data_IF_532645571613
#
_entry.id   IF_532645571613
#
_cell.length_a   1.000
_cell.length_b   1.000
_cell.length_c   1.000
_cell.angle_alpha   90.00
_cell.angle_beta   90.00
_cell.angle_gamma   90.00
#
_symmetry.space_group_name_H-M   'P 1'
#
loop_
_entity.id
_entity.type
_entity.pdbx_description
1 polymer ?
2 non-polymer ?
3 non-polymer ?
4 non-polymer ?
5 water ?
#
# COMPACT_ATOMS: atom_id res chain seq x y z
N UNK A 5 15.52 -15.56 -2.34
CA UNK A 5 14.33 -15.00 -2.96
C UNK A 5 14.35 -13.48 -3.00
N UNK A 6 14.81 -12.87 -1.92
CA UNK A 6 14.93 -11.42 -1.86
C UNK A 6 16.04 -10.94 -2.78
N UNK A 7 15.79 -9.81 -3.44
CA UNK A 7 16.77 -9.17 -4.31
C UNK A 7 17.13 -7.83 -3.68
N UNK A 8 18.38 -7.69 -3.23
CA UNK A 8 18.86 -6.40 -2.75
C UNK A 8 19.25 -5.55 -3.96
N UNK A 9 18.71 -4.34 -4.01
CA UNK A 9 18.91 -3.44 -5.15
C UNK A 9 19.13 -2.08 -4.53
N UNK A 10 20.38 -1.64 -4.49
CA UNK A 10 20.69 -0.46 -3.70
C UNK A 10 20.30 -0.69 -2.25
N UNK A 11 19.62 0.30 -1.67
CA UNK A 11 19.16 0.23 -0.29
C UNK A 11 17.76 -0.36 -0.17
N UNK A 12 17.21 -0.94 -1.24
CA UNK A 12 15.87 -1.48 -1.26
C UNK A 12 15.91 -3.00 -1.45
N UNK A 13 14.77 -3.64 -1.19
CA UNK A 13 14.64 -5.09 -1.36
C UNK A 13 13.40 -5.37 -2.19
N UNK A 14 13.52 -6.28 -3.14
CA UNK A 14 12.41 -6.68 -4.00
C UNK A 14 12.23 -8.19 -3.91
N UNK A 15 10.98 -8.64 -3.88
CA UNK A 15 10.67 -10.06 -3.72
C UNK A 15 9.50 -10.41 -4.61
N UNK A 16 9.69 -11.39 -5.48
CA UNK A 16 8.59 -11.85 -6.33
C UNK A 16 7.60 -12.66 -5.52
N UNK A 17 6.32 -12.31 -5.65
CA UNK A 17 5.24 -12.99 -4.95
C UNK A 17 4.38 -13.85 -5.86
N UNK A 18 4.36 -13.55 -7.16
CA UNK A 18 3.58 -14.27 -8.15
C UNK A 18 4.19 -13.96 -9.50
N UNK A 19 3.78 -14.67 -10.56
CA UNK A 19 4.41 -14.43 -11.87
C UNK A 19 4.43 -12.97 -12.31
N UNK A 20 3.42 -12.18 -11.93
CA UNK A 20 3.32 -10.79 -12.35
C UNK A 20 3.31 -9.82 -11.17
N UNK A 21 3.77 -10.23 -9.97
CA UNK A 21 3.64 -9.40 -8.77
C UNK A 21 4.93 -9.46 -7.97
N UNK A 22 5.43 -8.27 -7.58
CA UNK A 22 6.60 -8.18 -6.71
C UNK A 22 6.30 -7.22 -5.56
N UNK A 23 6.93 -7.46 -4.42
CA UNK A 23 6.86 -6.56 -3.27
C UNK A 23 8.11 -5.70 -3.26
N UNK A 24 7.93 -4.38 -3.10
CA UNK A 24 9.05 -3.47 -2.88
C UNK A 24 9.16 -3.12 -1.40
N UNK A 25 10.40 -3.00 -0.91
CA UNK A 25 10.65 -2.70 0.51
C UNK A 25 11.72 -1.62 0.61
N UNK A 26 11.42 -0.58 1.38
CA UNK A 26 12.33 0.52 1.64
C UNK A 26 12.41 0.80 3.14
N UNK A 27 13.46 1.49 3.56
CA UNK A 27 13.76 1.65 4.99
C UNK A 27 13.98 3.12 5.33
N UNK A 28 13.48 3.53 6.50
CA UNK A 28 13.70 4.87 7.03
C UNK A 28 14.01 4.80 8.51
N UNK A 29 15.01 5.57 8.95
CA UNK A 29 15.32 5.66 10.36
C UNK A 29 14.25 6.45 11.11
N UNK A 30 13.67 5.84 12.14
CA UNK A 30 12.91 6.58 13.13
C UNK A 30 13.83 6.83 14.30
N UNK A 31 14.29 8.06 14.52
CA UNK A 31 15.38 8.29 15.50
C UNK A 31 15.11 7.70 16.87
N UNK A 32 16.10 6.97 17.39
CA UNK A 32 15.99 6.27 18.65
C UNK A 32 15.19 4.99 18.60
N UNK A 33 14.50 4.70 17.49
CA UNK A 33 13.63 3.55 17.35
C UNK A 33 14.17 2.51 16.38
N UNK A 34 14.89 2.92 15.35
CA UNK A 34 15.45 2.00 14.38
C UNK A 34 14.94 2.26 12.97
N UNK A 35 15.46 1.46 12.05
CA UNK A 35 15.14 1.56 10.65
C UNK A 35 13.88 0.74 10.36
N UNK A 36 12.83 1.40 9.92
CA UNK A 36 11.52 0.76 9.72
C UNK A 36 11.34 0.41 8.25
N UNK A 37 11.05 -0.87 7.98
CA UNK A 37 10.74 -1.32 6.63
C UNK A 37 9.30 -0.97 6.27
N UNK A 38 9.10 -0.59 5.01
CA UNK A 38 7.74 -0.40 4.49
C UNK A 38 7.65 -1.09 3.15
N UNK A 39 6.55 -1.82 2.94
CA UNK A 39 6.32 -2.62 1.74
C UNK A 39 5.23 -2.02 0.86
N UNK A 40 5.45 -2.09 -0.45
CA UNK A 40 4.42 -1.85 -1.44
C UNK A 40 4.44 -2.92 -2.50
N UNK A 41 3.71 -2.72 -3.60
CA UNK A 41 3.60 -3.76 -4.63
C UNK A 41 3.90 -3.17 -6.01
N UNK A 42 4.33 -4.06 -6.90
CA UNK A 42 4.55 -3.79 -8.31
C UNK A 42 3.85 -4.90 -9.09
N UNK A 43 2.99 -4.53 -10.03
CA UNK A 43 2.19 -5.50 -10.78
C UNK A 43 2.38 -5.27 -12.27
N UNK A 44 2.72 -6.33 -13.00
CA UNK A 44 2.73 -6.25 -14.45
C UNK A 44 1.36 -6.68 -14.97
N UNK A 45 0.73 -5.80 -15.75
CA UNK A 45 -0.56 -6.08 -16.39
C UNK A 45 -0.31 -5.97 -17.89
N UNK A 46 -0.04 -7.10 -18.53
CA UNK A 46 0.23 -7.08 -19.96
C UNK A 46 1.47 -6.28 -20.25
N UNK A 47 1.32 -5.24 -21.07
CA UNK A 47 2.45 -4.41 -21.44
C UNK A 47 2.67 -3.16 -20.60
N UNK A 48 2.14 -3.15 -19.38
CA UNK A 48 2.35 -2.00 -18.51
C UNK A 48 2.53 -2.47 -17.07
N UNK A 49 3.03 -1.56 -16.24
CA UNK A 49 3.29 -1.83 -14.84
C UNK A 49 2.44 -0.89 -13.99
N UNK A 50 1.92 -1.41 -12.88
CA UNK A 50 1.13 -0.67 -11.91
C UNK A 50 1.82 -0.75 -10.56
N UNK A 51 1.87 0.35 -9.83
CA UNK A 51 2.56 0.42 -8.54
C UNK A 51 1.55 0.73 -7.44
N UNK A 52 1.70 0.04 -6.31
CA UNK A 52 0.94 0.31 -5.09
C UNK A 52 1.92 0.82 -4.05
N UNK A 53 1.75 2.09 -3.66
CA UNK A 53 2.53 2.81 -2.65
C UNK A 53 3.91 3.25 -3.13
N UNK A 54 4.34 4.44 -2.72
CA UNK A 54 5.73 4.84 -2.94
C UNK A 54 6.62 4.18 -1.89
N UNK A 55 7.92 4.42 -2.01
CA UNK A 55 8.83 4.22 -0.89
C UNK A 55 8.78 5.43 0.05
N UNK A 56 9.58 5.40 1.12
CA UNK A 56 9.55 6.51 2.07
C UNK A 56 9.96 7.84 1.42
N UNK A 57 10.90 7.82 0.47
CA UNK A 57 11.48 9.05 -0.06
C UNK A 57 11.44 9.09 -1.57
N UNK A 58 11.65 10.30 -2.10
CA UNK A 58 11.74 10.46 -3.55
C UNK A 58 12.89 9.63 -4.13
N UNK A 59 14.07 9.70 -3.50
CA UNK A 59 15.22 8.98 -4.04
C UNK A 59 14.96 7.48 -4.06
N UNK A 60 14.36 6.95 -3.00
CA UNK A 60 14.06 5.52 -2.97
C UNK A 60 13.01 5.17 -4.02
N UNK A 61 12.03 6.05 -4.21
CA UNK A 61 10.98 5.78 -5.20
C UNK A 61 11.56 5.80 -6.62
N UNK A 62 12.48 6.73 -6.89
CA UNK A 62 13.19 6.70 -8.17
C UNK A 62 13.94 5.39 -8.34
N UNK A 63 14.48 4.83 -7.25
CA UNK A 63 15.14 3.53 -7.34
C UNK A 63 14.16 2.40 -7.65
N UNK A 64 12.93 2.47 -7.11
CA UNK A 64 11.92 1.50 -7.53
C UNK A 64 11.72 1.56 -9.03
N UNK A 65 11.63 2.77 -9.58
CA UNK A 65 11.43 2.89 -11.02
C UNK A 65 12.64 2.37 -11.78
N UNK A 66 13.84 2.54 -11.24
CA UNK A 66 15.03 1.99 -11.87
C UNK A 66 14.99 0.47 -11.87
N UNK A 67 14.58 -0.14 -10.75
CA UNK A 67 14.47 -1.59 -10.70
C UNK A 67 13.45 -2.08 -11.71
N UNK A 68 12.31 -1.39 -11.83
CA UNK A 68 11.29 -1.74 -12.81
C UNK A 68 11.87 -1.70 -14.23
N UNK A 69 12.62 -0.63 -14.54
CA UNK A 69 13.22 -0.51 -15.85
C UNK A 69 14.14 -1.69 -16.16
N UNK A 70 14.98 -2.07 -15.19
CA UNK A 70 15.94 -3.14 -15.44
C UNK A 70 15.27 -4.53 -15.45
N UNK A 71 14.31 -4.77 -14.57
CA UNK A 71 13.78 -6.13 -14.39
C UNK A 71 12.49 -6.40 -15.15
N UNK A 72 11.73 -5.37 -15.53
CA UNK A 72 10.49 -5.53 -16.28
C UNK A 72 10.55 -4.81 -17.62
N UNK A 73 11.05 -3.57 -17.62
CA UNK A 73 11.27 -2.81 -18.86
C UNK A 73 9.97 -2.55 -19.62
N UNK A 74 8.95 -2.12 -18.89
CA UNK A 74 7.69 -1.68 -19.45
C UNK A 74 7.27 -0.39 -18.74
N UNK A 75 6.48 0.46 -19.40
CA UNK A 75 6.09 1.73 -18.77
C UNK A 75 5.24 1.51 -17.54
N UNK A 76 5.40 2.40 -16.57
CA UNK A 76 4.56 2.38 -15.37
C UNK A 76 3.34 3.26 -15.67
N UNK A 77 2.18 2.62 -15.82
CA UNK A 77 1.00 3.35 -16.26
C UNK A 77 0.38 4.19 -15.15
N UNK A 78 0.49 3.75 -13.91
CA UNK A 78 -0.13 4.47 -12.80
C UNK A 78 0.40 3.92 -11.49
N UNK A 79 0.20 4.71 -10.44
CA UNK A 79 0.46 4.30 -9.08
C UNK A 79 -0.74 4.71 -8.23
N UNK A 80 -1.09 3.86 -7.28
CA UNK A 80 -2.10 4.17 -6.27
C UNK A 80 -1.43 4.08 -4.91
N UNK A 81 -1.70 5.06 -4.05
CA UNK A 81 -1.08 5.14 -2.73
C UNK A 81 -2.18 5.03 -1.67
N UNK A 82 -1.85 4.39 -0.55
CA UNK A 82 -2.90 3.84 0.30
C UNK A 82 -3.23 4.62 1.57
N UNK A 83 -2.47 5.67 1.90
CA UNK A 83 -2.90 6.69 2.87
C UNK A 83 -1.81 7.76 2.95
N UNK A 84 -2.14 8.87 3.63
CA UNK A 84 -1.29 10.06 3.65
C UNK A 84 -0.27 10.03 4.79
N UNK A 85 0.57 9.01 4.80
CA UNK A 85 1.76 8.97 5.64
C UNK A 85 2.98 8.74 4.75
N UNK A 86 4.16 9.06 5.30
CA UNK A 86 5.39 9.09 4.50
C UNK A 86 5.73 7.73 3.89
N UNK A 87 5.53 6.67 4.57
CA UNK A 87 5.84 5.37 4.04
C UNK A 87 5.07 5.01 2.75
N UNK A 88 3.91 5.62 2.56
CA UNK A 88 3.06 5.32 1.41
C UNK A 88 3.05 6.42 0.37
N UNK A 89 3.29 7.67 0.75
CA UNK A 89 3.23 8.78 -0.19
C UNK A 89 4.48 9.63 -0.23
N UNK A 90 5.52 9.29 0.54
CA UNK A 90 6.70 10.13 0.63
C UNK A 90 7.40 10.36 -0.70
N UNK A 91 7.18 9.49 -1.68
CA UNK A 91 7.87 9.59 -2.94
C UNK A 91 7.02 10.07 -4.09
N UNK A 92 5.92 10.78 -3.79
CA UNK A 92 5.01 11.25 -4.83
C UNK A 92 5.73 12.07 -5.91
N UNK A 93 6.63 12.97 -5.49
CA UNK A 93 7.32 13.83 -6.47
C UNK A 93 8.12 13.00 -7.47
N UNK A 94 8.72 11.89 -7.03
CA UNK A 94 9.49 11.05 -7.94
C UNK A 94 8.58 10.41 -9.00
N UNK A 95 7.37 10.02 -8.62
CA UNK A 95 6.42 9.50 -9.59
C UNK A 95 6.03 10.58 -10.59
N UNK A 96 5.77 11.78 -10.11
CA UNK A 96 5.37 12.86 -11.00
C UNK A 96 6.51 13.25 -11.93
N UNK A 97 7.74 13.32 -11.41
CA UNK A 97 8.88 13.63 -12.26
C UNK A 97 9.04 12.61 -13.39
N UNK A 98 8.64 11.36 -13.13
CA UNK A 98 8.71 10.29 -14.12
C UNK A 98 7.53 10.27 -15.09
N UNK A 99 6.54 11.15 -14.90
CA UNK A 99 5.40 11.18 -15.78
C UNK A 99 4.33 10.15 -15.48
N UNK A 100 4.29 9.61 -14.27
CA UNK A 100 3.37 8.53 -13.91
C UNK A 100 2.11 9.13 -13.30
N UNK A 101 0.95 8.68 -13.79
CA UNK A 101 -0.33 9.13 -13.24
C UNK A 101 -0.53 8.55 -11.85
N UNK A 102 -0.94 9.40 -10.89
CA UNK A 102 -1.02 8.98 -9.50
C UNK A 102 -2.43 9.16 -8.95
N UNK A 103 -2.82 8.23 -8.09
CA UNK A 103 -4.17 8.13 -7.55
C UNK A 103 -4.09 7.91 -6.04
N UNK A 104 -5.01 8.56 -5.31
CA UNK A 104 -5.16 8.34 -3.88
C UNK A 104 -6.62 8.60 -3.51
N UNK A 105 -7.04 8.03 -2.39
CA UNK A 105 -8.31 8.41 -1.78
C UNK A 105 -8.39 9.94 -1.74
N UNK A 106 -9.54 10.49 -2.16
CA UNK A 106 -9.77 11.93 -2.03
C UNK A 106 -9.35 12.46 -0.67
N UNK A 107 -9.67 11.71 0.39
CA UNK A 107 -9.32 12.16 1.74
C UNK A 107 -7.81 12.19 1.95
N UNK A 108 -7.09 11.22 1.36
CA UNK A 108 -5.63 11.27 1.41
C UNK A 108 -5.09 12.54 0.75
N UNK A 109 -5.65 12.90 -0.41
CA UNK A 109 -5.18 14.11 -1.08
C UNK A 109 -5.49 15.36 -0.28
N UNK A 110 -6.66 15.40 0.36
CA UNK A 110 -6.99 16.53 1.22
C UNK A 110 -6.05 16.63 2.41
N UNK A 111 -5.70 15.50 3.02
CA UNK A 111 -4.82 15.48 4.18
C UNK A 111 -3.36 15.67 3.81
N UNK A 112 -2.97 15.43 2.56
CA UNK A 112 -1.55 15.38 2.21
C UNK A 112 -0.77 16.61 2.66
N UNK A 113 -1.19 17.85 2.36
CA UNK A 113 -0.36 18.99 2.76
C UNK A 113 -0.06 19.06 4.24
N UNK A 114 -1.08 18.90 5.10
CA UNK A 114 -0.84 18.98 6.54
C UNK A 114 0.01 17.84 7.05
N UNK A 115 0.04 16.71 6.34
CA UNK A 115 0.89 15.60 6.73
C UNK A 115 2.31 15.72 6.19
N UNK A 116 2.61 16.80 5.44
CA UNK A 116 3.91 16.94 4.83
C UNK A 116 4.06 16.19 3.53
N UNK A 117 2.97 15.71 2.95
CA UNK A 117 2.97 14.94 1.71
C UNK A 117 2.56 15.81 0.53
N UNK A 118 2.98 15.38 -0.65
CA UNK A 118 2.47 15.92 -1.91
C UNK A 118 1.26 15.07 -2.33
N UNK A 119 0.17 15.74 -2.69
CA UNK A 119 -1.03 15.01 -3.09
C UNK A 119 -0.81 14.27 -4.41
N UNK A 120 -1.56 13.18 -4.58
CA UNK A 120 -1.63 12.53 -5.88
C UNK A 120 -2.39 13.42 -6.86
N UNK A 121 -2.23 13.12 -8.15
CA UNK A 121 -2.86 13.93 -9.19
C UNK A 121 -4.36 13.69 -9.27
N UNK A 122 -4.83 12.49 -8.90
CA UNK A 122 -6.21 12.10 -9.07
C UNK A 122 -6.76 11.56 -7.76
N UNK A 123 -8.05 11.82 -7.53
CA UNK A 123 -8.72 11.42 -6.30
C UNK A 123 -9.67 10.26 -6.57
N UNK A 124 -9.55 9.21 -5.76
CA UNK A 124 -10.51 8.12 -5.77
C UNK A 124 -11.66 8.43 -4.83
N UNK A 125 -12.87 8.13 -5.24
CA UNK A 125 -14.01 8.22 -4.35
C UNK A 125 -14.62 6.83 -4.24
N UNK A 126 -15.41 6.64 -3.19
CA UNK A 126 -15.86 5.31 -2.80
C UNK A 126 -17.35 5.28 -2.57
N UNK A 127 -17.97 4.18 -2.99
CA UNK A 127 -19.37 3.94 -2.71
C UNK A 127 -19.57 3.69 -1.22
N UNK A 128 -20.83 3.77 -0.78
CA UNK A 128 -21.12 3.56 0.64
C UNK A 128 -20.63 2.20 1.12
N UNK A 129 -20.63 1.19 0.26
CA UNK A 129 -20.19 -0.15 0.64
C UNK A 129 -18.67 -0.33 0.60
N UNK A 130 -17.91 0.71 0.26
CA UNK A 130 -16.46 0.64 0.31
C UNK A 130 -15.77 0.46 -1.03
N UNK A 131 -16.46 -0.04 -2.05
CA UNK A 131 -15.78 -0.26 -3.32
C UNK A 131 -15.56 1.07 -4.03
N UNK A 132 -14.38 1.20 -4.67
CA UNK A 132 -14.07 2.42 -5.40
C UNK A 132 -15.12 2.67 -6.47
N UNK A 133 -15.43 3.94 -6.70
CA UNK A 133 -16.31 4.31 -7.81
C UNK A 133 -15.49 4.17 -9.08
N UNK A 134 -15.89 3.27 -10.00
CA UNK A 134 -14.99 2.87 -11.09
C UNK A 134 -14.55 4.02 -11.99
N UNK A 135 -15.37 5.05 -12.17
CA UNK A 135 -14.96 6.17 -13.01
C UNK A 135 -13.76 6.91 -12.46
N UNK A 136 -13.50 6.80 -11.15
CA UNK A 136 -12.34 7.47 -10.57
C UNK A 136 -11.08 6.63 -10.63
N UNK A 137 -11.17 5.36 -11.02
CA UNK A 137 -10.02 4.46 -11.09
C UNK A 137 -9.92 3.86 -12.48
N UNK A 138 -9.81 4.70 -13.52
CA UNK A 138 -9.76 4.16 -14.89
C UNK A 138 -8.46 3.41 -15.11
N UNK A 139 -8.54 2.35 -15.90
CA UNK A 139 -7.37 1.61 -16.38
C UNK A 139 -6.59 0.94 -15.26
N UNK A 140 -7.28 0.60 -14.17
CA UNK A 140 -6.63 -0.05 -13.04
C UNK A 140 -6.39 -1.54 -13.28
N UNK A 141 -6.85 -2.10 -14.40
CA UNK A 141 -6.58 -3.49 -14.70
C UNK A 141 -7.02 -4.41 -13.59
N UNK A 142 -6.11 -5.26 -13.10
CA UNK A 142 -6.48 -6.22 -12.05
C UNK A 142 -6.57 -5.62 -10.65
N UNK A 143 -6.24 -4.35 -10.46
CA UNK A 143 -6.24 -3.77 -9.12
C UNK A 143 -7.67 -3.44 -8.71
N UNK A 144 -8.12 -4.01 -7.60
CA UNK A 144 -9.46 -3.79 -7.07
C UNK A 144 -9.31 -3.03 -5.75
N UNK A 145 -9.72 -1.77 -5.76
CA UNK A 145 -9.48 -0.85 -4.64
C UNK A 145 -10.71 -0.79 -3.74
N UNK A 146 -10.48 -0.93 -2.44
CA UNK A 146 -11.56 -1.04 -1.47
C UNK A 146 -11.23 -0.20 -0.25
N UNK A 147 -12.20 0.63 0.17
CA UNK A 147 -12.07 1.38 1.42
C UNK A 147 -12.77 0.59 2.52
N UNK A 148 -12.04 0.04 3.48
CA UNK A 148 -12.65 -0.87 4.47
C UNK A 148 -13.27 -0.18 5.67
N UNK A 149 -13.15 1.14 5.75
CA UNK A 149 -13.51 1.88 6.95
C UNK A 149 -12.27 2.39 7.63
N UNK A 150 -12.46 3.31 8.59
CA UNK A 150 -11.30 3.89 9.28
C UNK A 150 -10.63 2.90 10.22
N UNK A 151 -9.30 2.94 10.26
CA UNK A 151 -8.55 2.00 11.06
C UNK A 151 -7.20 2.54 11.46
N UNK A 152 -6.14 2.08 10.76
CA UNK A 152 -4.82 2.67 10.97
C UNK A 152 -4.87 4.18 10.76
N UNK A 153 -5.58 4.62 9.73
CA UNK A 153 -5.96 6.02 9.55
C UNK A 153 -7.39 6.07 9.04
N UNK A 154 -7.97 7.27 9.04
CA UNK A 154 -9.33 7.42 8.51
C UNK A 154 -9.38 7.25 6.99
N UNK A 155 -8.26 7.46 6.30
CA UNK A 155 -8.22 7.43 4.84
C UNK A 155 -7.66 6.13 4.28
N UNK A 156 -7.29 5.17 5.13
CA UNK A 156 -6.59 3.99 4.61
C UNK A 156 -7.43 3.21 3.59
N UNK A 157 -6.80 2.83 2.48
CA UNK A 157 -7.45 2.01 1.47
C UNK A 157 -6.63 0.74 1.25
N UNK A 158 -7.26 -0.22 0.57
CA UNK A 158 -6.68 -1.55 0.40
C UNK A 158 -6.87 -1.98 -1.06
N UNK A 159 -6.09 -2.97 -1.49
CA UNK A 159 -6.04 -3.31 -2.91
C UNK A 159 -5.93 -4.81 -3.08
N UNK A 160 -6.86 -5.40 -3.83
CA UNK A 160 -6.76 -6.79 -4.24
C UNK A 160 -6.25 -6.88 -5.66
N UNK A 161 -5.59 -8.00 -5.98
CA UNK A 161 -5.04 -8.21 -7.31
C UNK A 161 -5.82 -9.35 -7.96
N UNK A 162 -6.76 -8.99 -8.84
CA UNK A 162 -7.56 -9.99 -9.53
C UNK A 162 -6.66 -10.94 -10.31
N UNK A 163 -7.07 -12.21 -10.36
CA UNK A 163 -6.28 -13.22 -11.02
C UNK A 163 -5.15 -13.79 -10.17
N UNK A 164 -5.01 -13.35 -8.93
CA UNK A 164 -4.01 -13.84 -8.02
C UNK A 164 -4.69 -14.13 -6.69
N UNK A 165 -3.93 -14.73 -5.78
CA UNK A 165 -4.39 -14.97 -4.43
C UNK A 165 -3.95 -13.89 -3.45
N UNK A 166 -3.64 -12.69 -3.94
CA UNK A 166 -2.98 -11.64 -3.17
C UNK A 166 -3.94 -10.49 -2.92
N UNK A 167 -3.97 -10.01 -1.67
CA UNK A 167 -4.59 -8.75 -1.31
C UNK A 167 -3.66 -7.97 -0.40
N UNK A 168 -3.70 -6.64 -0.51
CA UNK A 168 -2.77 -5.74 0.17
C UNK A 168 -3.53 -4.89 1.19
N UNK A 169 -3.20 -5.08 2.47
CA UNK A 169 -3.86 -4.34 3.51
C UNK A 169 -3.15 -3.09 3.96
N UNK A 170 -1.94 -2.85 3.45
CA UNK A 170 -1.22 -1.63 3.82
C UNK A 170 -0.91 -1.60 5.31
N UNK A 171 -1.08 -0.42 5.91
CA UNK A 171 -0.81 -0.34 7.34
C UNK A 171 -1.99 -0.77 8.20
N UNK A 172 -3.12 -1.13 7.61
CA UNK A 172 -4.26 -1.59 8.39
C UNK A 172 -3.98 -2.95 9.03
N UNK A 173 -3.30 -3.83 8.31
CA UNK A 173 -3.15 -5.23 8.72
C UNK A 173 -1.73 -5.47 9.23
N UNK A 174 -1.63 -6.18 10.35
CA UNK A 174 -0.37 -6.65 10.90
C UNK A 174 -0.30 -8.17 10.81
N UNK A 175 0.91 -8.71 10.93
CA UNK A 175 1.08 -10.14 10.71
C UNK A 175 0.48 -10.94 11.87
N UNK A 176 0.34 -12.25 11.64
CA UNK A 176 -0.39 -13.13 12.55
C UNK A 176 0.30 -13.33 13.89
N UNK A 177 1.55 -12.90 14.04
CA UNK A 177 2.26 -12.97 15.31
C UNK A 177 2.60 -11.59 15.85
N UNK A 178 2.00 -10.53 15.30
CA UNK A 178 2.34 -9.18 15.71
C UNK A 178 1.97 -8.94 17.16
N UNK A 179 2.81 -8.21 17.87
CA UNK A 179 2.57 -7.88 19.27
C UNK A 179 1.78 -6.59 19.46
N UNK A 180 1.64 -5.76 18.42
CA UNK A 180 0.91 -4.51 18.57
C UNK A 180 0.37 -4.07 17.23
N UNK A 181 -0.45 -3.03 17.28
CA UNK A 181 -1.01 -2.43 16.07
C UNK A 181 -0.17 -1.28 15.54
N UNK A 182 1.07 -1.14 16.04
CA UNK A 182 1.98 -0.16 15.46
C UNK A 182 1.60 1.26 15.82
N UNK A 183 1.74 2.16 14.84
CA UNK A 183 1.50 3.58 15.06
C UNK A 183 0.00 3.86 14.99
N UNK A 184 -0.58 4.18 16.14
CA UNK A 184 -2.00 4.51 16.24
C UNK A 184 -2.24 6.01 16.35
N UNK A 185 -1.23 6.84 16.04
CA UNK A 185 -1.37 8.28 16.23
C UNK A 185 -2.51 8.91 15.45
N UNK A 186 -2.81 8.37 14.26
CA UNK A 186 -3.90 8.87 13.45
C UNK A 186 -5.03 7.85 13.31
N UNK A 187 -5.06 6.87 14.19
CA UNK A 187 -5.97 5.74 14.07
C UNK A 187 -7.35 6.07 14.60
N UNK A 188 -8.32 5.31 14.11
CA UNK A 188 -9.69 5.29 14.60
C UNK A 188 -9.82 3.99 15.40
N UNK A 189 -9.59 4.08 16.71
CA UNK A 189 -9.55 2.87 17.53
C UNK A 189 -10.92 2.22 17.68
N UNK A 190 -12.00 3.01 17.65
CA UNK A 190 -13.34 2.45 17.77
C UNK A 190 -13.66 1.52 16.60
N UNK A 191 -13.27 1.89 15.38
CA UNK A 191 -13.71 1.19 14.17
C UNK A 191 -12.67 0.24 13.60
N UNK A 192 -11.48 0.17 14.20
CA UNK A 192 -10.37 -0.58 13.62
C UNK A 192 -10.74 -2.04 13.37
N UNK A 193 -11.28 -2.72 14.38
CA UNK A 193 -11.56 -4.15 14.24
C UNK A 193 -12.51 -4.42 13.09
N UNK A 194 -13.59 -3.64 13.00
CA UNK A 194 -14.55 -3.83 11.93
C UNK A 194 -13.94 -3.55 10.56
N UNK A 195 -13.10 -2.52 10.48
CA UNK A 195 -12.43 -2.20 9.22
C UNK A 195 -11.47 -3.31 8.79
N UNK A 196 -10.73 -3.87 9.74
CA UNK A 196 -9.89 -5.02 9.44
C UNK A 196 -10.72 -6.19 8.92
N UNK A 197 -11.85 -6.48 9.58
CA UNK A 197 -12.69 -7.59 9.14
C UNK A 197 -13.34 -7.31 7.79
N UNK A 198 -13.68 -6.04 7.53
CA UNK A 198 -14.25 -5.69 6.23
C UNK A 198 -13.26 -5.90 5.10
N UNK A 199 -11.98 -5.60 5.33
CA UNK A 199 -10.94 -5.92 4.35
C UNK A 199 -10.95 -7.40 4.01
N UNK A 200 -10.97 -8.27 5.03
CA UNK A 200 -10.99 -9.70 4.77
C UNK A 200 -12.22 -10.14 3.98
N UNK A 201 -13.38 -9.57 4.30
CA UNK A 201 -14.61 -9.96 3.63
C UNK A 201 -14.66 -9.45 2.20
N UNK A 202 -13.95 -8.37 1.90
CA UNK A 202 -13.93 -7.82 0.56
C UNK A 202 -13.11 -8.70 -0.38
N UNK A 203 -12.11 -9.40 0.14
CA UNK A 203 -11.21 -10.22 -0.66
C UNK A 203 -11.18 -11.64 -0.11
N UNK A 204 -12.30 -12.37 -0.19
CA UNK A 204 -12.36 -13.69 0.44
C UNK A 204 -11.44 -14.72 -0.20
N UNK A 205 -11.09 -14.55 -1.48
CA UNK A 205 -10.23 -15.51 -2.16
C UNK A 205 -8.75 -15.27 -1.92
N UNK A 206 -8.38 -14.19 -1.24
CA UNK A 206 -6.96 -13.85 -1.06
C UNK A 206 -6.37 -14.69 0.06
N UNK A 207 -5.48 -15.61 -0.30
CA UNK A 207 -4.79 -16.43 0.69
C UNK A 207 -3.45 -15.84 1.10
N UNK A 208 -2.89 -14.94 0.30
CA UNK A 208 -1.65 -14.25 0.65
C UNK A 208 -1.98 -12.81 0.97
N UNK A 209 -1.78 -12.42 2.22
CA UNK A 209 -2.04 -11.06 2.69
C UNK A 209 -0.71 -10.32 2.77
N UNK A 210 -0.58 -9.26 1.97
CA UNK A 210 0.61 -8.42 1.96
C UNK A 210 0.32 -7.17 2.79
N UNK A 211 1.31 -6.70 3.53
CA UNK A 211 1.10 -5.59 4.46
C UNK A 211 2.36 -4.73 4.51
N UNK A 212 2.24 -3.60 5.20
CA UNK A 212 3.28 -2.57 5.11
C UNK A 212 4.56 -2.95 5.82
N UNK A 213 4.46 -3.64 6.96
CA UNK A 213 5.64 -3.77 7.84
C UNK A 213 6.00 -5.21 8.18
N UNK A 214 5.43 -6.19 7.51
CA UNK A 214 5.79 -7.57 7.75
C UNK A 214 5.80 -8.30 6.42
N UNK A 215 6.46 -9.46 6.40
CA UNK A 215 6.45 -10.31 5.22
C UNK A 215 5.03 -10.79 4.95
N UNK A 216 4.71 -11.14 3.70
CA UNK A 216 3.38 -11.67 3.39
C UNK A 216 3.03 -12.85 4.28
N UNK A 217 1.76 -12.93 4.66
CA UNK A 217 1.30 -13.91 5.63
C UNK A 217 0.00 -14.53 5.12
N UNK A 218 -0.48 -15.54 5.85
CA UNK A 218 -1.78 -16.11 5.58
C UNK A 218 -2.89 -15.19 6.11
N UNK A 219 -4.15 -15.61 5.93
CA UNK A 219 -5.27 -14.81 6.39
C UNK A 219 -5.34 -14.70 7.90
N UNK A 220 -4.54 -15.48 8.63
CA UNK A 220 -4.45 -15.29 10.08
C UNK A 220 -3.94 -13.89 10.43
N UNK A 221 -3.25 -13.22 9.50
CA UNK A 221 -2.91 -11.82 9.74
C UNK A 221 -4.17 -10.99 9.95
N UNK A 222 -5.23 -11.28 9.18
CA UNK A 222 -6.47 -10.52 9.29
C UNK A 222 -7.17 -10.85 10.61
N UNK A 223 -7.35 -12.14 10.91
CA UNK A 223 -8.03 -12.52 12.14
C UNK A 223 -7.27 -12.01 13.36
N UNK A 224 -5.94 -12.11 13.34
CA UNK A 224 -5.17 -11.68 14.50
C UNK A 224 -5.19 -10.17 14.64
N UNK A 225 -5.09 -9.44 13.53
CA UNK A 225 -5.18 -7.98 13.61
C UNK A 225 -6.53 -7.55 14.17
N UNK A 226 -7.60 -8.14 13.67
CA UNK A 226 -8.93 -7.78 14.17
C UNK A 226 -9.05 -8.14 15.65
N UNK A 227 -8.53 -9.29 16.05
CA UNK A 227 -8.64 -9.71 17.45
C UNK A 227 -7.88 -8.76 18.38
N UNK A 228 -6.72 -8.27 17.94
CA UNK A 228 -6.00 -7.26 18.72
C UNK A 228 -6.79 -5.96 18.78
N UNK A 229 -7.40 -5.57 17.66
CA UNK A 229 -8.18 -4.35 17.60
C UNK A 229 -9.46 -4.44 18.44
N UNK A 230 -9.98 -5.65 18.65
CA UNK A 230 -11.13 -5.80 19.56
C UNK A 230 -10.83 -5.21 20.93
N UNK A 231 -9.56 -5.28 21.38
CA UNK A 231 -9.19 -4.77 22.69
C UNK A 231 -9.14 -3.25 22.74
N UNK A 232 -9.10 -2.57 21.58
CA UNK A 232 -9.09 -1.12 21.58
C UNK A 232 -10.46 -0.54 21.93
N UNK A 233 -11.51 -1.34 21.87
CA UNK A 233 -12.86 -0.86 22.14
C UNK A 233 -13.19 -0.96 23.62
X LIG B 1 0.43 5.20 8.28
X LIG C 1 2.73 1.71 8.57
X LIG D 1 4.23 9.15 14.96
X LIG D 1 4.55 8.16 13.85
X LIG D 1 4.07 8.43 12.61
X LIG D 1 4.31 7.59 11.55
X LIG D 1 3.64 8.11 10.29
X LIG D 1 5.06 6.40 11.75
X LIG D 1 5.35 5.42 10.74
X LIG D 1 4.69 5.43 9.37
X LIG D 1 6.05 4.31 11.09
X LIG D 1 6.62 4.20 12.34
X LIG D 1 5.54 6.16 12.98
X LIG D 1 5.30 7.05 14.05
X LIG D 1 3.25 3.18 9.64
X LIG D 1 2.33 4.76 8.14
X LIG D 1 2.20 5.01 10.59
X LIG D 1 7.27 3.28 12.59
X LIG D 1 6.28 5.10 13.21
X LIG D 1 3.04 4.53 9.43
X LIG E 1 1.91 1.12 11.55
X LIG E 1 1.02 1.24 12.42
X LIG E 1 1.77 0.91 10.31
X LIG E 1 3.31 1.22 12.04
X LIG F 1 -3.69 10.16 7.77
X LIG F 1 -4.69 10.08 8.53
X LIG F 1 -3.50 9.64 6.64
X LIG F 1 -2.58 11.00 8.28
#
# INVERSE_FOLDING_TARGET
GSHMGDQRFGDLVFRQLAPNVWQHTSYLDMPGFGAVASNGLIVRDGGRVLVVDTAWTDDQTAQILNWIKQEINLPVALAVVTHAHQDKMGGMDALHAAGIATYANALSNQLAPQEGMVAAQHSLTFAANGWVEPATAPNFGPLKVFYPGPGHTSDNITVGIDGTDIAFGGCLIKDSKAKSLGNLGDADTEHYAASARAFGAAFPKASMIVMSHSAPDSRAAITHTARMADKLR
ZN ZN
ZN ZN
GTV C01 C02 C03 C04 C05 C06 C07 C08 C13 C14 C17 C18 O10 O11 O12 O15 O16 P09
ACT C O OXT CH3
ACT C O OXT CH3
#
